data_IF_176516032447
#
_entry.id   IF_176516032447
#
_cell.length_a   1.000
_cell.length_b   1.000
_cell.length_c   1.000
_cell.angle_alpha   90.00
_cell.angle_beta   90.00
_cell.angle_gamma   90.00
#
_symmetry.space_group_name_H-M   'P 1'
#
loop_
_entity.id
_entity.type
_entity.pdbx_description
1 polymer ?
#
# COMPACT_ATOMS: atom_id res chain seq x y z
N UNK A 1 -33.28 27.79 -45.34
CA UNK A 1 -33.61 26.82 -46.43
C UNK A 1 -33.80 27.19 -47.67
N UNK A 2 -32.62 26.62 -48.85
CA UNK A 2 -32.35 27.10 -49.59
C UNK A 2 -32.82 26.38 -51.26
N UNK A 3 -33.58 25.25 -51.16
CA UNK A 3 -33.48 23.97 -51.96
C UNK A 3 -33.67 23.09 -51.37
N UNK A 4 -34.23 21.66 -52.23
CA UNK A 4 -34.55 20.16 -51.56
C UNK A 4 -33.25 19.23 -51.46
N UNK A 5 -32.43 20.34 -51.97
CA UNK A 5 -30.90 19.26 -52.04
C UNK A 5 -30.15 19.81 -50.76
N UNK A 6 -30.53 21.01 -50.63
CA UNK A 6 -29.64 21.74 -48.71
C UNK A 6 -30.34 21.10 -47.99
N UNK A 7 -32.03 20.67 -47.71
CA UNK A 7 -32.36 20.06 -47.00
C UNK A 7 -31.67 18.62 -46.64
N UNK A 8 -31.28 17.78 -48.29
CA UNK A 8 -30.89 16.56 -48.02
C UNK A 8 -29.75 16.92 -47.04
N UNK A 9 -28.72 17.34 -47.54
CA UNK A 9 -27.25 17.74 -46.93
C UNK A 9 -27.56 17.84 -45.48
N UNK A 10 -28.33 18.89 -45.27
CA UNK A 10 -28.41 19.01 -43.38
C UNK A 10 -28.82 17.77 -43.02
N UNK A 11 -29.94 16.74 -43.45
CA UNK A 11 -30.11 15.97 -42.76
C UNK A 11 -29.11 14.55 -42.62
N UNK A 12 -28.22 14.43 -44.05
CA UNK A 12 -26.99 13.94 -43.73
C UNK A 12 -25.87 14.14 -42.68
N UNK A 13 -25.79 15.95 -42.71
CA UNK A 13 -25.32 16.12 -41.44
C UNK A 13 -25.49 16.02 -40.08
N UNK A 14 -26.58 16.05 -39.86
CA UNK A 14 -27.39 15.95 -39.02
C UNK A 14 -26.93 13.99 -38.37
N UNK A 15 -27.37 13.73 -38.99
CA UNK A 15 -27.20 11.99 -38.74
C UNK A 15 -26.27 11.55 -38.75
N UNK A 16 -25.26 12.47 -39.08
CA UNK A 16 -23.77 11.68 -38.92
C UNK A 16 -23.17 12.12 -37.72
N UNK A 17 -23.63 13.55 -37.20
CA UNK A 17 -23.34 14.29 -35.88
C UNK A 17 -23.90 13.31 -34.94
N UNK A 18 -24.96 12.61 -35.16
CA UNK A 18 -25.86 11.79 -34.17
C UNK A 18 -25.02 10.37 -34.32
N UNK A 19 -24.86 10.04 -34.99
CA UNK A 19 -23.93 8.54 -35.15
C UNK A 19 -22.46 8.75 -34.30
N UNK A 20 -21.85 9.99 -34.52
CA UNK A 20 -20.91 9.97 -33.52
C UNK A 20 -20.89 10.53 -32.39
N UNK A 21 -22.30 10.82 -31.88
CA UNK A 21 -22.36 10.83 -31.22
C UNK A 21 -22.99 9.83 -29.94
N UNK A 22 -23.62 9.02 -30.91
CA UNK A 22 -23.99 7.44 -30.13
C UNK A 22 -22.49 6.59 -29.89
N UNK A 23 -22.02 6.48 -31.35
CA UNK A 23 -20.58 6.04 -30.91
C UNK A 23 -19.73 6.35 -29.59
N UNK A 24 -19.58 7.58 -29.38
CA UNK A 24 -18.50 8.44 -28.18
C UNK A 24 -19.41 7.89 -27.16
N UNK A 25 -20.71 7.78 -27.04
CA UNK A 25 -21.71 7.26 -25.97
C UNK A 25 -21.47 5.87 -25.32
N UNK A 26 -21.01 5.06 -26.69
CA UNK A 26 -21.37 3.39 -26.54
C UNK A 26 -20.04 3.06 -26.16
N UNK A 27 -19.13 3.96 -26.38
CA UNK A 27 -17.49 3.74 -26.09
C UNK A 27 -17.39 3.97 -24.48
N UNK A 28 -18.16 5.03 -24.17
CA UNK A 28 -17.53 5.06 -22.55
C UNK A 28 -18.67 4.17 -21.41
N UNK A 29 -19.39 3.95 -22.35
CA UNK A 29 -20.48 2.80 -21.50
C UNK A 29 -19.41 1.19 -20.99
N UNK A 30 -19.39 0.97 -22.12
CA UNK A 30 -17.62 -0.16 -22.67
C UNK A 30 -16.74 -0.06 -21.25
N UNK A 31 -16.60 1.38 -22.02
CA UNK A 31 -14.92 1.70 -20.42
C UNK A 31 -15.30 1.40 -19.25
N UNK A 32 -16.87 2.26 -18.53
CA UNK A 32 -17.22 2.28 -17.56
C UNK A 32 -17.52 0.61 -17.32
N UNK A 33 -18.05 0.19 -17.80
CA UNK A 33 -18.61 -2.00 -17.49
C UNK A 33 -16.85 -2.27 -17.51
N UNK A 34 -16.11 -2.03 -18.05
CA UNK A 34 -14.71 -2.43 -18.00
C UNK A 34 -14.07 -2.01 -17.06
N UNK A 35 -14.25 -1.02 -16.60
CA UNK A 35 -13.99 -0.63 -15.25
C UNK A 35 -14.39 -1.17 -14.01
N UNK A 36 -15.58 -1.24 -14.29
CA UNK A 36 -16.63 -1.87 -13.21
C UNK A 36 -16.11 -3.74 -12.86
N UNK A 37 -15.91 -4.28 -13.98
CA UNK A 37 -15.46 -5.60 -14.16
C UNK A 37 -14.08 -6.07 -13.31
N UNK A 38 -12.90 -5.04 -13.47
CA UNK A 38 -11.83 -4.69 -13.10
C UNK A 38 -11.87 -4.61 -11.51
N UNK A 39 -12.63 -3.65 -11.24
CA UNK A 39 -12.86 -2.71 -9.57
C UNK A 39 -13.57 -4.20 -8.83
N UNK A 40 -14.55 -4.91 -9.31
CA UNK A 40 -15.44 -6.00 -9.02
C UNK A 40 -14.17 -7.52 -8.78
N UNK A 41 -13.43 -7.92 -9.51
CA UNK A 41 -12.24 -9.15 -10.04
C UNK A 41 -11.51 -8.82 -8.71
N UNK A 42 -10.61 -7.07 -8.47
CA UNK A 42 -9.70 -6.34 -7.67
C UNK A 42 -10.21 -6.66 -5.73
N UNK A 43 -11.50 -6.39 -5.98
CA UNK A 43 -12.41 -6.62 -4.52
C UNK A 43 -12.26 -7.93 -3.98
N UNK A 44 -13.40 -8.80 -4.84
CA UNK A 44 -12.70 -9.90 -5.04
C UNK A 44 -11.08 -10.56 -4.51
N UNK A 45 -10.03 -10.78 -5.32
CA UNK A 45 -9.01 -10.85 -5.29
C UNK A 45 -8.64 -10.25 -3.73
N UNK A 46 -8.82 -9.16 -3.26
CA UNK A 46 -8.24 -8.66 -1.52
C UNK A 46 -9.10 -9.35 -0.73
N UNK A 47 -10.68 -9.46 -0.85
CA UNK A 47 -11.54 -10.41 0.06
C UNK A 47 -11.02 -12.12 0.13
N UNK A 48 -10.36 -12.38 -1.06
CA UNK A 48 -9.82 -13.78 -0.63
C UNK A 48 -8.02 -13.80 -0.39
N UNK A 49 -7.35 -12.53 0.63
CA UNK A 49 -6.19 -12.52 0.57
C UNK A 49 -6.43 -13.39 2.06
N UNK A 50 -5.56 -14.10 2.77
CA UNK A 50 -5.81 -14.83 3.76
C UNK A 50 -4.58 -13.95 4.82
N UNK A 51 -4.93 -14.05 6.09
CA UNK A 51 -4.65 -13.26 7.25
C UNK A 51 -3.00 -12.93 7.17
N UNK A 52 -2.04 -13.98 6.67
CA UNK A 52 -0.71 -13.73 6.56
C UNK A 52 -0.33 -12.59 5.82
N UNK A 53 -1.42 -12.20 4.47
CA UNK A 53 -1.01 -11.32 3.61
C UNK A 53 -1.56 -10.08 4.59
N UNK A 54 -2.03 -10.06 4.94
CA UNK A 54 -2.84 -8.50 5.92
C UNK A 54 -1.19 -8.46 6.83
N UNK A 55 -1.43 -9.80 7.73
CA UNK A 55 -0.08 -9.45 8.78
C UNK A 55 1.14 -8.61 7.91
N UNK A 56 1.52 -9.28 7.27
CA UNK A 56 2.62 -8.43 6.08
C UNK A 56 2.73 -6.91 6.02
N UNK A 57 1.39 -7.22 5.33
CA UNK A 57 1.28 -5.36 5.10
C UNK A 57 0.89 -4.46 6.76
N UNK A 58 0.69 -4.63 7.51
CA UNK A 58 0.67 -4.31 8.58
C UNK A 58 2.21 -4.05 9.23
N UNK A 59 3.09 -5.07 9.14
CA UNK A 59 4.39 -5.44 9.47
C UNK A 59 5.34 -4.11 8.79
N UNK A 60 5.00 -4.45 7.44
CA UNK A 60 5.52 -3.48 6.76
C UNK A 60 5.42 -1.96 7.31
N UNK A 61 4.05 -1.38 7.51
CA UNK A 61 3.78 -0.63 8.12
C UNK A 61 4.48 0.08 9.30
N UNK A 62 4.23 -0.45 10.05
CA UNK A 62 4.75 -0.55 11.71
C UNK A 62 6.28 -0.18 11.66
N UNK A 63 6.74 -1.29 11.04
CA UNK A 63 8.01 -1.39 10.42
C UNK A 63 8.75 -0.08 10.22
N UNK A 64 8.12 0.82 9.24
CA UNK A 64 8.38 1.81 8.39
C UNK A 64 8.17 2.93 9.48
N UNK A 65 6.98 3.11 10.36
CA UNK A 65 6.65 4.00 11.53
C UNK A 65 7.81 3.80 12.49
N UNK A 66 7.90 3.19 12.95
CA UNK A 66 8.96 2.80 13.87
C UNK A 66 10.26 3.48 13.40
N UNK A 67 11.10 3.57 12.45
CA UNK A 67 12.08 3.86 12.28
C UNK A 67 12.06 5.06 12.13
N UNK A 68 10.57 5.60 11.61
CA UNK A 68 10.56 7.45 11.38
C UNK A 68 10.44 7.32 13.21
N UNK A 69 9.78 6.88 13.69
CA UNK A 69 9.35 7.44 15.33
C UNK A 69 10.94 7.78 15.83
N UNK A 70 11.57 6.98 15.63
CA UNK A 70 12.88 6.62 15.98
C UNK A 70 14.39 7.20 15.36
N UNK A 71 14.13 7.92 14.28
CA UNK A 71 14.87 8.22 13.51
C UNK A 71 15.89 8.89 14.38
N UNK A 72 16.21 9.91 14.82
CA UNK A 72 16.97 10.57 15.91
C UNK A 72 17.67 10.13 17.23
N UNK A 73 17.39 8.72 17.26
CA UNK A 73 17.45 8.10 18.49
C UNK A 73 18.59 6.79 18.21
N UNK A 74 19.77 6.61 18.91
CA UNK A 74 20.45 5.42 18.46
C UNK A 74 20.09 4.23 18.92
N UNK A 75 20.64 3.15 18.05
CA UNK A 75 20.11 1.94 18.13
C UNK A 75 19.95 1.68 19.48
N UNK A 76 18.58 1.14 19.82
CA UNK A 76 17.73 0.74 21.37
C UNK A 76 18.75 -0.28 22.26
N UNK A 77 19.94 -1.18 21.69
CA UNK A 77 20.67 -1.93 22.15
C UNK A 77 22.29 -1.98 22.09
N UNK A 78 22.67 -0.52 21.29
CA UNK A 78 23.91 -0.69 21.48
C UNK A 78 24.37 0.60 21.42
N UNK A 79 23.88 1.62 21.45
CA UNK A 79 23.49 3.31 21.37
C UNK A 79 24.66 3.79 20.02
N UNK A 80 24.82 2.35 18.83
CA UNK A 80 24.84 3.41 17.64
C UNK A 80 24.16 4.12 16.83
N UNK A 81 24.85 5.64 16.54
CA UNK A 81 23.92 6.16 15.62
C UNK A 81 24.30 5.81 14.14
N UNK A 82 25.21 5.53 13.51
CA UNK A 82 25.79 4.52 12.69
C UNK A 82 25.00 3.06 12.05
N UNK A 83 24.37 3.13 10.97
CA UNK A 83 24.44 1.63 10.45
C UNK A 83 23.94 1.39 8.93
N UNK A 84 24.71 0.42 8.49
CA UNK A 84 24.57 -0.16 7.25
C UNK A 84 23.02 -0.05 7.39
N UNK A 85 22.10 -0.72 7.66
CA UNK A 85 20.76 -0.54 7.59
C UNK A 85 20.19 -0.71 8.80
N UNK A 86 19.34 0.29 9.31
CA UNK A 86 17.70 0.27 10.31
C UNK A 86 16.65 -0.60 9.92
N UNK A 87 16.49 -1.37 11.06
CA UNK A 87 15.24 -1.91 11.06
C UNK A 87 14.15 -2.02 12.26
N UNK A 88 13.33 -2.83 12.61
CA UNK A 88 11.88 -2.05 14.01
C UNK A 88 12.77 -3.53 14.66
N UNK A 89 13.55 -3.19 15.27
CA UNK A 89 13.53 -4.88 16.56
C UNK A 89 12.59 -5.08 17.24
N UNK A 90 12.50 -6.22 17.76
CA UNK A 90 11.22 -6.46 18.67
C UNK A 90 12.19 -6.99 19.58
N UNK A 91 11.76 -6.51 21.15
CA UNK A 91 12.39 -7.13 22.41
C UNK A 91 11.74 -8.85 22.61
N UNK A 92 10.57 -8.76 22.49
CA UNK A 92 9.84 -10.23 22.61
C UNK A 92 9.49 -10.65 20.94
N UNK A 93 10.47 -11.54 20.49
CA UNK A 93 10.18 -11.70 19.30
C UNK A 93 8.60 -11.90 18.30
N UNK A 94 8.14 -11.82 17.46
CA UNK A 94 6.79 -12.20 16.82
C UNK A 94 6.49 -13.73 16.53
N UNK A 95 7.32 -14.83 17.02
CA UNK A 95 7.51 -15.75 17.28
C UNK A 95 7.16 -16.43 18.64
N UNK A 96 7.70 -15.91 19.63
CA UNK A 96 7.31 -16.21 21.27
C UNK A 96 6.31 -15.12 21.65
N UNK A 97 6.25 -13.82 21.01
CA UNK A 97 4.94 -12.82 21.30
C UNK A 97 4.14 -12.81 20.35
N UNK A 98 3.32 -13.07 19.71
CA UNK A 98 2.66 -12.60 18.13
C UNK A 98 1.83 -11.72 18.90
N UNK A 99 0.99 -11.90 20.30
CA UNK A 99 0.00 -10.52 20.34
C UNK A 99 0.69 -9.30 20.53
N UNK A 100 1.98 -9.42 20.69
CA UNK A 100 2.93 -8.36 21.12
C UNK A 100 3.89 -7.68 19.50
N UNK A 101 3.36 -7.74 18.54
CA UNK A 101 3.43 -7.74 17.46
C UNK A 101 3.83 -6.37 16.45
N UNK A 102 2.63 -6.24 17.17
CA UNK A 102 2.38 -4.54 16.60
C UNK A 102 2.54 -3.65 18.41
N UNK A 103 2.51 -3.99 19.10
CA UNK A 103 2.82 -3.21 20.52
C UNK A 103 4.18 -2.10 20.15
N UNK A 104 3.82 -1.25 20.05
CA UNK A 104 5.26 0.14 20.09
C UNK A 104 5.83 -0.12 21.48
N UNK A 105 5.59 -0.41 22.35
CA UNK A 105 6.22 -0.32 23.62
C UNK A 105 7.70 -2.16 23.54
N UNK A 106 7.01 -2.84 22.45
CA UNK A 106 7.97 -3.72 21.74
C UNK A 106 8.70 -3.67 20.96
N UNK A 107 8.97 -2.33 20.31
CA UNK A 107 9.27 -2.33 19.06
C UNK A 107 10.07 -1.08 18.88
N UNK A 108 11.69 -1.59 18.79
CA UNK A 108 12.18 0.16 18.73
C UNK A 108 13.11 0.27 17.63
N UNK A 109 13.77 1.48 16.81
CA UNK A 109 14.78 1.07 15.83
C UNK A 109 16.26 -0.10 16.54
N UNK A 110 16.61 -0.71 15.47
CA UNK A 110 17.76 -1.38 15.71
C UNK A 110 18.63 -1.38 14.96
N UNK A 111 19.93 -1.36 15.24
CA UNK A 111 20.89 -1.66 13.51
C UNK A 111 20.68 -3.06 13.44
N UNK A 112 21.21 -3.16 12.06
CA UNK A 112 20.81 -5.12 11.12
C UNK A 112 21.94 -5.96 12.07
N UNK A 113 22.78 -5.39 12.74
CA UNK A 113 24.06 -6.20 13.46
C UNK A 113 23.64 -6.62 14.55
N UNK A 114 22.97 -6.18 15.58
CA UNK A 114 21.75 -6.24 16.80
C UNK A 114 20.88 -6.85 16.38
N UNK A 115 20.08 -6.38 15.47
CA UNK A 115 18.48 -7.07 15.55
C UNK A 115 18.94 -8.80 14.76
N UNK A 116 19.86 -8.90 13.50
CA UNK A 116 19.62 -10.01 12.97
C UNK A 116 21.38 -10.81 12.99
N UNK A 117 22.24 -10.37 13.67
CA UNK A 117 23.38 -11.03 13.92
C UNK A 117 23.45 -11.34 15.33
N UNK A 118 22.71 -10.36 16.42
CA UNK A 118 23.16 -10.75 17.83
C UNK A 118 21.61 -11.51 18.34
N UNK A 119 20.49 -12.05 17.80
CA UNK A 119 19.14 -12.35 18.14
C UNK A 119 18.73 -10.88 19.12
N UNK A 120 18.82 -9.93 18.07
CA UNK A 120 17.82 -8.78 19.42
C UNK A 120 18.82 -7.72 19.84
N UNK A 121 19.78 -8.67 20.08
CA UNK A 121 20.80 -8.25 21.49
C UNK A 121 20.23 -7.91 22.90
N UNK A 122 19.26 -8.82 23.19
CA UNK A 122 18.40 -8.32 24.66
C UNK A 122 18.58 -7.84 25.49
N UNK A 123 19.84 -8.23 26.00
CA UNK A 123 20.38 -7.98 27.18
C UNK A 123 20.98 -6.65 27.28
N UNK A 124 21.00 -5.60 26.64
CA UNK A 124 21.30 -4.27 26.72
C UNK A 124 19.97 -3.67 26.03
N UNK A 125 19.46 -4.14 24.95
CA UNK A 125 18.10 -3.68 24.96
C UNK A 125 17.24 -3.69 26.06
N UNK A 126 17.13 -4.64 27.10
CA UNK A 126 16.55 -4.56 28.21
C UNK A 126 16.71 -3.68 28.87
N UNK A 127 18.30 -3.28 29.15
CA UNK A 127 18.85 -1.98 30.20
C UNK A 127 17.78 -0.54 29.41
N UNK A 128 17.74 -0.38 28.36
CA UNK A 128 17.08 0.89 27.56
C UNK A 128 15.17 1.35 27.82
N UNK A 129 14.95 -0.07 28.80
CA UNK A 129 13.53 -0.28 28.55
C UNK A 129 13.18 -0.09 30.10
N UNK A 130 13.79 0.33 30.99
CA UNK A 130 13.90 0.10 32.81
C UNK A 130 13.70 1.66 33.27
#
# INVERSE_FOLDING_TARGET
WCGPEHGTQLALKLRSKQRKKAEKAAEKKRRREEQKQKDKLKIRKLALKPRSYWIKQAQQAVNAFIRERDRDLPCISCGTLTSAQWDAGHYRTTAAAPQLRFDERNVHKQCVVCNQHKSGNLVPYRVELI
#
